data_IF_749699656041
#
_entry.id   IF_749699656041
#
_cell.length_a   1.000
_cell.length_b   1.000
_cell.length_c   1.000
_cell.angle_alpha   90.00
_cell.angle_beta   90.00
_cell.angle_gamma   90.00
#
_symmetry.space_group_name_H-M   'P 1'
#
loop_
_entity.id
_entity.type
_entity.pdbx_description
1 polymer ?
#
# COMPACT_ATOMS: atom_id res chain seq x y z
N UNK A 1 -2.99 8.77 -13.82
CA UNK A 1 -2.63 8.84 -12.89
C UNK A 1 -3.91 8.86 -11.48
N UNK A 2 -4.14 7.78 -11.02
CA UNK A 2 -5.16 7.22 -9.74
C UNK A 2 -4.45 7.39 -8.53
N UNK A 3 -4.97 8.65 -7.54
CA UNK A 3 -4.43 7.82 -5.68
C UNK A 3 -5.78 7.41 -5.48
N UNK A 4 -5.45 6.37 -4.44
CA UNK A 4 -6.14 5.75 -3.45
C UNK A 4 -5.51 5.57 -2.32
N UNK A 5 -6.55 6.14 -1.77
CA UNK A 5 -6.37 6.81 0.49
C UNK A 5 -6.69 4.83 0.73
N UNK A 6 -5.19 4.34 1.30
CA UNK A 6 -5.88 3.12 1.79
C UNK A 6 -5.92 3.17 3.53
N UNK A 7 -7.08 2.69 3.67
CA UNK A 7 -7.11 2.37 5.49
C UNK A 7 -7.82 1.11 5.72
N UNK A 8 -7.52 0.93 6.80
CA UNK A 8 -7.68 -0.12 7.99
C UNK A 8 -8.68 0.20 9.39
N UNK A 9 -9.49 -0.78 9.06
CA UNK A 9 -10.60 -1.03 10.62
C UNK A 9 -9.74 -1.59 11.67
N UNK A 10 -9.19 -0.99 12.42
CA UNK A 10 -8.21 -1.49 13.48
C UNK A 10 -9.10 -1.01 15.23
N UNK A 11 -9.44 -2.19 15.48
CA UNK A 11 -10.37 -2.02 16.80
C UNK A 11 -11.65 -1.13 16.75
N UNK A 12 -12.33 -0.98 15.80
CA UNK A 12 -13.42 -0.08 15.46
C UNK A 12 -13.02 1.01 14.96
N UNK A 13 -12.18 1.48 14.75
CA UNK A 13 -11.57 2.87 14.69
C UNK A 13 -11.00 2.68 12.69
N UNK A 14 -11.41 3.22 12.08
CA UNK A 14 -10.84 3.65 10.50
C UNK A 14 -9.78 4.35 10.49
N UNK A 15 -8.01 3.78 10.39
CA UNK A 15 -6.76 4.55 10.40
C UNK A 15 -6.83 4.70 8.68
N UNK A 16 -6.11 5.85 8.03
CA UNK A 16 -5.24 5.91 7.09
C UNK A 16 -4.04 5.54 7.60
N UNK A 17 -3.73 4.46 6.57
CA UNK A 17 -2.12 3.92 6.61
C UNK A 17 -1.26 3.63 5.15
N UNK A 18 -1.59 4.21 4.45
CA UNK A 18 -1.03 4.48 3.33
C UNK A 18 -1.37 5.26 1.85
N UNK A 19 -0.69 5.37 1.00
CA UNK A 19 -0.95 5.70 -0.47
C UNK A 19 -1.12 4.83 -1.14
N UNK A 20 -2.19 4.16 -2.16
CA UNK A 20 -1.86 3.27 -3.36
C UNK A 20 -2.02 4.24 -4.60
N UNK A 21 -1.20 4.34 -5.73
CA UNK A 21 -1.37 5.17 -6.77
C UNK A 21 -1.18 4.02 -8.01
N UNK A 22 -2.31 4.37 -8.86
CA UNK A 22 -2.31 3.46 -10.20
C UNK A 22 -1.42 4.30 -11.30
N UNK A 23 -0.46 3.20 -11.49
CA UNK A 23 0.51 3.77 -12.83
C UNK A 23 0.53 2.96 -13.66
N UNK A 24 0.04 3.59 -15.18
CA UNK A 24 0.07 2.81 -16.36
C UNK A 24 1.14 3.50 -17.46
N UNK A 25 1.71 2.67 -17.41
CA UNK A 25 2.64 3.00 -18.98
C UNK A 25 2.87 1.83 -19.65
N UNK A 26 2.24 2.34 -20.87
CA UNK A 26 2.68 1.75 -21.88
C UNK A 26 1.73 0.20 -22.05
N UNK A 27 0.70 0.50 -21.81
CA UNK A 27 -0.58 -0.62 -21.64
C UNK A 27 -0.21 -1.53 -20.74
N UNK A 28 0.81 -1.37 -19.59
CA UNK A 28 0.82 -2.34 -18.29
C UNK A 28 0.34 -1.65 -17.04
N UNK A 29 -0.52 -1.62 -16.33
CA UNK A 29 -1.36 -1.06 -15.24
C UNK A 29 -0.47 -2.06 -13.77
N UNK A 30 0.30 -0.89 -12.93
CA UNK A 30 0.68 -1.15 -11.77
C UNK A 30 0.51 -0.52 -10.53
N UNK A 31 0.36 -1.16 -9.55
CA UNK A 31 -0.15 -0.48 -8.04
C UNK A 31 0.94 -0.09 -7.45
N UNK A 32 1.25 1.17 -7.26
CA UNK A 32 2.10 1.17 -6.01
C UNK A 32 1.43 1.69 -4.64
N UNK A 33 2.35 1.11 -3.88
CA UNK A 33 1.57 1.34 -2.30
C UNK A 33 2.82 2.09 -1.28
N UNK A 34 2.41 3.01 -0.84
CA UNK A 34 3.30 3.46 0.24
C UNK A 34 2.59 3.79 1.72
N UNK A 35 3.22 3.02 2.79
CA UNK A 35 2.61 3.27 3.88
C UNK A 35 2.73 5.15 4.36
N UNK A 36 1.82 5.39 4.95
CA UNK A 36 1.65 6.54 5.89
C UNK A 36 3.09 6.86 6.78
N UNK A 37 3.42 8.23 7.05
CA UNK A 37 4.09 8.32 7.92
C UNK A 37 4.02 7.92 9.58
N UNK A 38 2.61 8.46 9.78
CA UNK A 38 1.90 8.23 11.37
C UNK A 38 1.45 6.71 11.36
N UNK A 39 0.96 5.99 10.29
CA UNK A 39 1.12 4.82 10.69
C UNK A 39 2.32 3.90 10.62
N UNK A 40 3.41 4.15 10.33
CA UNK A 40 5.19 4.06 10.48
C UNK A 40 5.38 4.49 11.80
N UNK A 41 4.68 5.38 12.30
CA UNK A 41 4.90 5.66 14.36
C UNK A 41 4.29 5.00 14.99
N UNK A 42 3.17 4.45 14.63
CA UNK A 42 1.88 3.91 15.78
C UNK A 42 2.49 2.62 15.98
N UNK A 43 2.06 2.65 17.13
CA UNK A 43 2.73 1.33 18.24
C UNK A 43 1.76 0.08 17.76
N UNK A 44 0.70 0.15 17.14
CA UNK A 44 -0.68 -0.84 16.75
C UNK A 44 0.03 -1.35 14.88
N UNK A 45 1.26 -0.95 14.61
CA UNK A 45 1.19 -0.99 13.23
C UNK A 45 1.85 -2.08 12.63
N UNK A 46 0.99 -2.79 11.60
CA UNK A 46 2.18 -4.02 10.91
C UNK A 46 1.83 -4.26 9.57
N UNK A 47 2.50 -4.82 9.17
CA UNK A 47 2.64 -5.28 7.54
C UNK A 47 0.75 -5.28 6.92
N UNK A 48 0.66 -4.70 6.29
CA UNK A 48 -0.98 -5.32 5.33
C UNK A 48 -0.64 -6.60 4.58
N UNK A 49 0.51 -6.82 4.15
CA UNK A 49 0.91 -8.12 3.51
C UNK A 49 2.19 -8.48 3.81
N UNK A 50 2.97 -9.87 3.75
CA UNK A 50 4.60 -10.00 4.07
C UNK A 50 5.28 -9.48 3.17
N UNK A 51 5.25 -9.11 1.87
CA UNK A 51 5.60 -8.35 0.89
C UNK A 51 5.85 -6.81 1.06
N UNK A 52 4.84 -6.19 1.96
CA UNK A 52 4.85 -4.86 2.20
C UNK A 52 5.73 -4.64 3.48
N UNK A 53 6.83 -4.80 3.76
CA UNK A 53 7.45 -4.95 4.69
C UNK A 53 7.33 -3.08 5.48
N UNK A 54 7.22 -2.80 6.95
CA UNK A 54 6.89 -1.81 7.74
C UNK A 54 8.21 -0.86 7.59
N UNK A 55 8.54 -0.29 6.18
CA UNK A 55 9.47 0.64 5.55
C UNK A 55 8.88 1.79 5.09
N UNK A 56 9.52 3.04 5.23
CA UNK A 56 9.51 4.36 4.11
C UNK A 56 9.68 3.67 2.64
N UNK A 57 8.70 4.21 1.76
CA UNK A 57 9.11 4.25 0.36
C UNK A 57 8.11 3.58 -0.49
N UNK A 58 7.85 3.74 -1.41
CA UNK A 58 7.00 2.76 -2.57
C UNK A 58 7.48 1.75 -2.59
N UNK A 59 6.50 0.66 -2.48
CA UNK A 59 6.76 -0.69 -3.24
C UNK A 59 5.69 -0.67 -4.49
N UNK A 60 6.83 -1.66 -5.27
CA UNK A 60 6.12 -2.09 -6.63
C UNK A 60 6.06 -3.27 -6.92
N UNK A 61 4.71 -3.72 -7.19
CA UNK A 61 4.56 -5.13 -7.31
C UNK A 61 5.50 -5.93 -8.24
N UNK A 62 5.70 -7.47 -7.99
CA UNK A 62 6.47 -8.32 -8.51
C UNK A 62 6.32 -8.23 -9.97
N UNK A 63 7.87 -8.48 -10.90
CA UNK A 63 7.57 -8.48 -12.08
C UNK A 63 6.65 -9.31 -12.29
N UNK A 64 5.86 -8.76 -13.46
CA UNK A 64 4.42 -9.50 -14.42
C UNK A 64 3.19 -8.96 -13.55
N UNK A 65 3.23 -8.86 -12.52
CA UNK A 65 1.44 -8.11 -11.59
C UNK A 65 1.70 -6.92 -11.24
N UNK A 66 0.27 -6.98 -11.46
CA UNK A 66 -0.50 -5.75 -11.62
C UNK A 66 -0.58 -4.90 -9.95
N UNK A 67 -0.45 -6.21 -9.12
CA UNK A 67 -0.60 -5.08 -7.74
C UNK A 67 -0.46 -6.83 -6.79
N UNK A 68 0.00 -6.33 -5.27
CA UNK A 68 0.45 -6.91 -4.08
C UNK A 68 -0.87 -7.81 -3.76
N UNK A 69 -0.65 -8.74 -3.29
CA UNK A 69 -1.59 -10.03 -3.07
C UNK A 69 -2.24 -10.24 -4.56
N UNK A 70 -2.48 -12.06 -4.57
CA UNK A 70 -3.68 -12.57 -5.46
C UNK A 70 -4.59 -12.60 -4.57
N UNK A 71 -6.20 -12.08 -5.26
CA UNK A 71 -7.39 -13.08 -4.37
C UNK A 71 -7.50 -14.12 -5.39
#
# INVERSE_FOLDING_TARGET
>A
MADFEVHIDLNGRTRPIGLARSNRVRGTETILFEYDGAWLADPDRFSLEPALALTRGSFAPPPGRVTFGSV
#
